data_IF_995517470680
#
_entry.id   IF_995517470680
#
_cell.length_a   1.000
_cell.length_b   1.000
_cell.length_c   1.000
_cell.angle_alpha   90.00
_cell.angle_beta   90.00
_cell.angle_gamma   90.00
#
_symmetry.space_group_name_H-M   'P 1'
#
loop_
_entity.id
_entity.type
_entity.pdbx_description
1 polymer ?
#
# COMPACT_ATOMS: atom_id res chain seq x y z
N UNK A 1 -18.65 61.87 18.38
CA UNK A 1 -17.77 60.72 17.76
C UNK A 1 -16.74 61.30 17.43
N UNK A 2 -16.31 62.43 17.34
CA UNK A 2 -14.63 62.72 16.80
C UNK A 2 -13.75 62.49 18.17
N UNK A 3 -13.85 62.00 19.61
CA UNK A 3 -12.94 61.78 20.40
C UNK A 3 -12.11 60.45 20.23
N UNK A 4 -13.88 59.49 19.76
CA UNK A 4 -13.48 58.10 20.44
C UNK A 4 -12.45 57.54 19.05
N UNK A 5 -12.36 58.75 17.78
CA UNK A 5 -11.84 58.23 16.31
C UNK A 5 -10.12 58.25 17.11
N UNK A 6 -10.03 59.73 17.38
CA UNK A 6 -8.37 59.81 18.11
C UNK A 6 -7.57 59.39 18.80
N UNK A 7 -8.72 58.87 19.69
CA UNK A 7 -7.98 57.92 20.97
C UNK A 7 -7.90 56.57 20.08
N UNK A 8 -8.69 55.37 19.47
CA UNK A 8 -7.79 54.88 18.67
C UNK A 8 -7.11 55.41 17.69
N UNK A 9 -6.70 56.16 16.64
CA UNK A 9 -5.82 56.53 16.58
C UNK A 9 -4.56 56.45 17.08
N UNK A 10 -4.02 57.25 18.53
CA UNK A 10 -3.02 57.22 19.05
C UNK A 10 -2.91 55.81 19.76
N UNK A 11 -3.97 55.58 20.12
CA UNK A 11 -3.24 53.55 20.22
C UNK A 11 -2.76 52.77 19.35
N UNK A 12 -3.67 53.03 17.78
CA UNK A 12 -2.72 51.96 16.53
C UNK A 12 -1.59 52.65 16.59
N UNK A 13 -1.02 53.80 16.96
CA UNK A 13 0.43 54.70 16.59
C UNK A 13 1.40 54.15 18.27
N UNK A 14 0.93 54.05 18.50
CA UNK A 14 1.86 53.45 20.17
C UNK A 14 2.04 52.47 19.97
N UNK A 15 1.04 51.47 20.07
CA UNK A 15 1.39 49.77 19.73
C UNK A 15 2.52 49.59 18.18
N UNK A 16 2.35 50.25 17.16
CA UNK A 16 3.20 50.24 16.15
C UNK A 16 4.47 51.03 16.93
N UNK A 17 5.05 51.54 17.16
CA UNK A 17 5.68 52.04 17.99
C UNK A 17 6.76 50.80 19.14
N UNK A 18 5.48 50.29 20.04
CA UNK A 18 6.37 48.78 20.88
C UNK A 18 6.61 47.83 20.01
N UNK A 19 6.27 47.61 18.48
CA UNK A 19 6.41 46.53 18.17
C UNK A 19 7.63 46.73 17.82
N UNK A 20 8.63 47.94 17.08
CA UNK A 20 9.69 47.74 16.43
C UNK A 20 10.73 47.60 17.11
N UNK A 21 10.74 47.52 18.64
CA UNK A 21 11.60 47.50 19.10
C UNK A 21 12.45 45.84 19.86
N UNK A 22 11.32 44.72 19.17
CA UNK A 22 11.28 43.45 19.01
C UNK A 22 12.29 42.96 17.79
N UNK A 23 12.74 43.78 17.08
CA UNK A 23 13.35 43.46 16.20
C UNK A 23 14.62 43.04 16.30
N UNK A 24 15.55 42.20 16.04
CA UNK A 24 17.01 41.49 15.75
C UNK A 24 17.71 41.78 17.31
N UNK A 25 17.77 40.43 17.87
CA UNK A 25 18.93 40.39 18.57
C UNK A 25 19.24 39.26 18.38
N UNK A 26 19.80 38.86 16.64
CA UNK A 26 20.54 38.33 16.17
C UNK A 26 21.97 37.74 16.95
N UNK A 27 21.87 37.06 18.09
CA UNK A 27 23.12 36.58 18.73
C UNK A 27 24.46 35.89 18.02
N UNK A 28 25.38 36.87 18.10
CA UNK A 28 26.33 36.82 16.76
C UNK A 28 27.29 35.40 17.08
N UNK A 29 26.47 34.60 17.03
CA UNK A 29 27.92 33.38 17.53
C UNK A 29 29.27 32.75 17.13
N UNK A 30 30.33 33.37 18.26
CA UNK A 30 31.04 33.21 17.52
C UNK A 30 32.06 31.62 17.28
N UNK A 31 32.00 31.26 16.62
CA UNK A 31 32.41 29.98 15.93
C UNK A 31 34.27 29.78 15.55
N UNK A 32 34.75 28.80 16.18
CA UNK A 32 36.01 28.64 15.04
C UNK A 32 35.71 27.90 13.81
N UNK A 33 36.33 28.15 13.01
CA UNK A 33 36.03 27.42 11.64
C UNK A 33 35.59 25.66 11.63
N UNK A 34 36.62 24.97 12.59
CA UNK A 34 36.41 23.66 12.69
C UNK A 34 34.99 23.49 13.72
N UNK A 35 34.13 24.81 14.33
CA UNK A 35 32.79 24.62 14.89
C UNK A 35 31.91 24.78 13.60
N UNK A 36 32.24 25.60 12.92
CA UNK A 36 30.99 26.46 12.17
C UNK A 36 30.92 25.05 10.77
N UNK A 37 32.35 24.24 10.37
CA UNK A 37 32.26 23.17 9.59
C UNK A 37 31.50 22.08 9.85
N UNK A 38 31.56 21.58 11.82
CA UNK A 38 31.11 20.62 12.34
C UNK A 38 29.34 20.83 12.66
N UNK A 39 28.97 22.22 12.63
CA UNK A 39 27.46 22.29 12.62
C UNK A 39 26.85 22.62 11.50
N UNK A 40 27.52 22.86 10.29
CA UNK A 40 27.51 22.47 8.85
C UNK A 40 27.24 21.21 8.44
N UNK A 41 28.18 20.62 8.57
CA UNK A 41 27.62 18.79 8.30
C UNK A 41 26.29 18.33 9.44
N UNK A 42 26.53 18.39 10.93
CA UNK A 42 25.68 18.08 11.19
C UNK A 42 23.84 18.41 11.11
N UNK A 43 24.11 19.51 11.00
CA UNK A 43 22.72 20.77 10.88
C UNK A 43 22.31 20.68 9.08
N UNK A 44 22.86 20.05 8.07
CA UNK A 44 22.73 20.28 6.83
C UNK A 44 21.51 19.04 6.08
N UNK A 45 20.44 19.99 6.28
CA UNK A 45 19.39 19.14 5.42
C UNK A 45 19.74 18.10 4.15
N UNK A 46 20.45 18.55 3.17
CA UNK A 46 21.19 18.10 2.22
C UNK A 46 21.73 16.68 2.63
N UNK A 47 22.60 16.87 3.30
CA UNK A 47 23.37 15.62 3.89
C UNK A 47 22.10 14.19 5.01
N UNK A 48 21.09 15.11 5.66
CA UNK A 48 20.42 14.30 6.13
C UNK A 48 19.43 13.80 5.24
N UNK A 49 19.53 14.40 3.72
CA UNK A 49 18.29 13.90 3.20
C UNK A 49 19.43 12.62 2.13
N UNK A 50 20.43 13.33 1.67
CA UNK A 50 21.40 12.14 1.08
C UNK A 50 21.88 10.89 1.78
N UNK A 51 21.85 10.58 2.91
CA UNK A 51 21.62 9.94 4.31
C UNK A 51 21.11 8.90 3.76
N UNK A 52 19.43 8.72 3.24
CA UNK A 52 18.58 8.01 2.45
C UNK A 52 19.00 7.30 1.36
N UNK A 53 19.98 7.71 0.34
CA UNK A 53 20.23 7.54 -1.23
C UNK A 53 20.37 5.65 -1.04
N UNK A 54 21.45 5.34 -0.05
CA UNK A 54 21.78 4.02 0.35
C UNK A 54 20.79 3.12 0.86
N UNK A 55 19.75 3.56 1.38
CA UNK A 55 19.11 2.62 2.12
C UNK A 55 17.74 2.78 0.89
N UNK A 56 17.35 3.66 0.23
CA UNK A 56 16.47 3.52 -0.98
C UNK A 56 17.21 2.52 -2.20
N UNK A 57 18.97 2.47 -2.28
CA UNK A 57 19.70 1.44 -3.25
C UNK A 57 19.44 -0.03 -2.62
N UNK A 58 19.26 -0.15 -0.69
CA UNK A 58 19.11 -1.35 -0.35
C UNK A 58 17.66 -1.44 -0.71
N UNK A 59 16.93 -1.24 -0.64
CA UNK A 59 15.20 -1.11 -0.99
C UNK A 59 15.12 -2.14 -2.74
N UNK A 60 15.54 -0.85 -3.70
CA UNK A 60 16.06 -1.51 -5.03
C UNK A 60 16.42 -2.82 -5.23
N UNK A 61 17.41 -3.48 -4.25
CA UNK A 61 18.01 -4.63 -4.83
C UNK A 61 17.45 -5.59 -3.69
N UNK A 62 16.70 -5.55 -2.76
CA UNK A 62 15.48 -6.25 -2.13
C UNK A 62 14.34 -6.67 -2.83
N UNK A 63 13.56 -5.10 -4.06
CA UNK A 63 12.75 -5.79 -4.73
C UNK A 63 13.31 -6.52 -6.02
N UNK A 64 14.71 -6.37 -6.39
CA UNK A 64 15.11 -7.37 -7.71
C UNK A 64 15.78 -8.68 -6.93
N UNK A 65 16.05 -9.00 -5.71
CA UNK A 65 15.79 -10.03 -5.21
C UNK A 65 14.49 -11.16 -5.34
N UNK A 66 13.58 -9.93 -4.69
CA UNK A 66 11.89 -10.19 -4.80
C UNK A 66 11.39 -10.93 -5.93
N UNK A 67 12.10 -10.74 -7.49
CA UNK A 67 11.69 -11.53 -8.43
C UNK A 67 11.93 -13.12 -8.14
N UNK A 68 12.88 -13.13 -7.41
CA UNK A 68 12.68 -15.02 -7.29
C UNK A 68 11.83 -15.36 -6.14
N UNK A 69 11.75 -14.75 -5.60
CA UNK A 69 10.83 -15.67 -4.42
C UNK A 69 9.61 -15.80 -4.75
N UNK A 70 9.56 -17.14 -4.30
CA UNK A 70 7.98 -17.70 -4.59
C UNK A 70 6.43 -17.18 -4.11
N UNK A 71 5.66 -17.17 -4.81
CA UNK A 71 4.36 -16.13 -4.88
C UNK A 71 3.58 -17.49 -4.73
N UNK A 72 2.88 -17.04 -3.18
CA UNK A 72 1.73 -18.09 -3.15
C UNK A 72 0.03 -17.42 -2.67
N UNK A 73 -0.69 -17.74 -3.32
CA UNK A 73 -2.10 -17.71 -3.07
C UNK A 73 -3.10 -18.50 -2.95
N UNK A 74 -4.03 -18.16 -2.17
CA UNK A 74 -4.89 -18.67 -1.76
C UNK A 74 -6.31 -17.70 -2.16
N UNK A 75 -7.68 -18.85 -2.50
CA UNK A 75 -8.58 -17.22 -2.99
C UNK A 75 -9.60 -18.91 -2.36
N UNK A 76 -10.31 -17.95 -1.73
CA UNK A 76 -11.44 -18.54 -1.31
C UNK A 76 -13.12 -17.78 -1.56
N UNK A 77 -13.76 -18.30 -2.77
CA UNK A 77 -15.24 -18.38 -2.98
C UNK A 77 -16.39 -19.06 -2.43
N UNK A 78 -17.46 -18.20 -2.26
CA UNK A 78 -18.39 -18.91 -1.59
C UNK A 78 -19.86 -18.19 -2.67
N UNK A 79 -20.69 -18.54 -3.26
CA UNK A 79 -21.61 -17.82 -4.33
C UNK A 79 -23.23 -18.85 -3.77
N UNK A 80 -24.03 -17.68 -3.76
CA UNK A 80 -25.28 -18.55 -3.36
C UNK A 80 -26.29 -17.45 -4.46
N UNK A 81 -26.78 -17.99 -5.23
CA UNK A 81 -27.84 -17.91 -6.39
C UNK A 81 -29.83 -18.57 -5.93
N UNK A 82 -30.43 -17.51 -6.28
CA UNK A 82 -31.50 -17.85 -5.76
C UNK A 82 -32.44 -17.42 -7.73
N UNK A 83 -32.68 -18.06 -8.18
CA UNK A 83 -33.54 -18.10 -9.46
C UNK A 83 -35.11 -18.45 -9.29
N UNK A 84 -36.42 -17.84 -9.51
CA UNK A 84 -37.45 -18.35 -9.93
C UNK A 84 -37.14 -19.20 -11.40
N UNK A 85 -38.01 -20.68 -11.37
CA UNK A 85 -37.78 -21.48 -12.47
C UNK A 85 -38.68 -22.15 -12.25
N UNK A 86 -39.52 -21.98 -13.52
CA UNK A 86 -40.79 -22.89 -13.49
C UNK A 86 -40.61 -23.97 -13.95
N UNK A 87 -39.41 -24.90 -14.19
CA UNK A 87 -39.08 -26.21 -14.32
C UNK A 87 -38.77 -26.91 -12.63
N UNK A 88 -39.14 -28.20 -13.09
CA UNK A 88 -38.77 -29.13 -11.77
C UNK A 88 -37.23 -29.60 -12.08
N UNK A 89 -36.61 -29.52 -13.24
CA UNK A 89 -35.71 -30.15 -13.80
C UNK A 89 -34.33 -29.14 -13.58
N UNK A 90 -34.84 -27.78 -13.48
CA UNK A 90 -33.75 -26.44 -13.14
C UNK A 90 -33.74 -26.25 -11.86
N UNK A 91 -32.51 -25.94 -10.89
CA UNK A 91 -32.15 -25.62 -9.85
C UNK A 91 -32.63 -24.25 -9.10
N UNK A 92 -33.86 -24.03 -8.14
CA UNK A 92 -34.41 -22.71 -8.09
C UNK A 92 -33.17 -22.18 -6.81
N UNK A 93 -32.41 -22.96 -6.27
CA UNK A 93 -31.28 -22.48 -5.34
C UNK A 93 -29.97 -22.94 -5.89
N UNK A 94 -28.81 -22.28 -6.22
CA UNK A 94 -27.67 -22.84 -6.73
C UNK A 94 -26.76 -22.28 -5.57
N UNK A 95 -25.56 -23.17 -5.07
CA UNK A 95 -23.88 -22.61 -4.10
C UNK A 95 -23.47 -23.31 -4.89
N UNK A 96 -22.34 -21.86 -5.32
CA UNK A 96 -20.75 -22.65 -5.47
C UNK A 96 -20.11 -22.56 -4.68
N UNK A 97 -18.85 -23.14 -4.56
CA UNK A 97 -17.83 -22.99 -3.43
C UNK A 97 -16.71 -23.35 -4.22
N UNK A 98 -15.62 -22.51 -4.40
CA UNK A 98 -14.15 -22.11 -5.30
C UNK A 98 -13.20 -21.82 -4.24
N UNK A 99 -12.37 -22.93 -4.85
CA UNK A 99 -11.15 -22.54 -3.56
C UNK A 99 -9.77 -23.02 -4.90
N UNK A 100 -9.09 -21.92 -4.80
CA UNK A 100 -7.77 -21.74 -5.23
C UNK A 100 -6.66 -21.57 -4.99
N UNK A 101 -6.01 -22.40 -5.04
CA UNK A 101 -4.57 -22.26 -4.11
C UNK A 101 -3.14 -22.56 -5.35
N UNK A 102 -2.27 -21.54 -5.67
CA UNK A 102 -1.16 -21.06 -6.54
C UNK A 102 -0.23 -21.04 -5.84
N UNK A 103 1.01 -21.64 -6.05
CA UNK A 103 2.40 -21.34 -6.47
C UNK A 103 2.95 -20.99 -7.83
N UNK A 104 3.87 -19.73 -7.61
CA UNK A 104 4.35 -19.54 -8.62
C UNK A 104 5.76 -19.47 -7.90
N UNK A 105 6.94 -19.50 -9.07
CA UNK A 105 8.27 -18.62 -9.03
C UNK A 105 8.84 -18.75 -10.23
N UNK A 106 10.21 -18.31 -10.24
CA UNK A 106 11.53 -18.26 -11.07
C UNK A 106 12.56 -19.07 -10.41
N UNK A 107 13.15 -19.76 -11.08
CA UNK A 107 14.55 -20.16 -10.91
C UNK A 107 15.34 -19.41 -11.41
N UNK A 108 16.97 -19.43 -10.81
CA UNK A 108 18.24 -18.76 -11.10
C UNK A 108 18.12 -19.20 -12.98
N UNK A 109 17.91 -19.86 -13.58
CA UNK A 109 18.16 -20.09 -14.73
C UNK A 109 17.15 -19.79 -15.98
N UNK A 110 16.51 -18.60 -14.97
CA UNK A 110 15.27 -18.00 -15.61
C UNK A 110 13.86 -19.03 -16.16
N UNK A 111 13.54 -19.91 -15.48
CA UNK A 111 12.82 -20.73 -15.70
C UNK A 111 11.63 -20.57 -14.93
N UNK A 112 10.55 -20.18 -15.42
CA UNK A 112 9.19 -19.88 -14.32
C UNK A 112 8.35 -21.61 -14.11
N UNK A 113 8.19 -21.56 -13.35
CA UNK A 113 6.84 -22.88 -12.65
C UNK A 113 5.86 -21.88 -12.26
N UNK A 114 4.43 -22.71 -12.10
CA UNK A 114 3.67 -22.22 -11.92
C UNK A 114 2.51 -24.00 -11.49
N UNK A 115 2.23 -24.08 -9.90
CA UNK A 115 1.24 -24.90 -9.43
C UNK A 115 0.21 -24.45 -8.84
N UNK A 116 -1.15 -24.69 -9.74
CA UNK A 116 -2.14 -24.06 -9.38
C UNK A 116 -2.98 -25.73 -9.33
N UNK A 117 -3.57 -25.77 -7.90
CA UNK A 117 -4.72 -26.64 -7.63
C UNK A 117 -5.95 -25.67 -7.41
N UNK A 118 -7.04 -26.40 -8.17
CA UNK A 118 -8.55 -25.55 -8.11
C UNK A 118 -9.52 -26.41 -7.83
N UNK A 119 -10.29 -26.45 -6.86
CA UNK A 119 -11.44 -27.28 -6.39
C UNK A 119 -12.86 -26.22 -6.52
N UNK A 120 -13.96 -26.50 -7.26
CA UNK A 120 -15.00 -25.87 -7.16
C UNK A 120 -16.01 -27.39 -6.72
N UNK A 121 -16.99 -26.80 -6.28
CA UNK A 121 -18.39 -27.86 -6.21
C UNK A 121 -19.48 -26.62 -5.80
N UNK A 122 -20.34 -27.14 -6.75
CA UNK A 122 -21.36 -27.04 -6.79
C UNK A 122 -22.88 -27.70 -6.24
N UNK A 123 -23.44 -27.17 -5.99
CA UNK A 123 -25.04 -27.94 -5.08
C UNK A 123 -25.98 -27.01 -5.88
N UNK A 124 -27.26 -27.82 -5.95
CA UNK A 124 -28.02 -27.43 -5.89
C UNK A 124 -29.46 -27.78 -5.61
N UNK A 125 -30.91 -27.59 -6.04
CA UNK A 125 -32.28 -28.44 -5.41
C UNK A 125 -32.61 -28.86 -6.20
N UNK A 126 -32.97 -28.96 -7.61
CA UNK A 126 -33.07 -29.82 -8.19
C UNK A 126 -32.74 -31.88 -8.51
N UNK A 127 -33.75 -32.13 -8.86
CA UNK A 127 -33.61 -33.65 -8.99
C UNK A 127 -32.27 -34.59 -9.49
N UNK A 128 -31.60 -33.76 -10.46
CA UNK A 128 -30.75 -34.32 -11.12
C UNK A 128 -29.76 -33.89 -10.64
N UNK A 129 -28.99 -32.85 -10.20
CA UNK A 129 -27.79 -32.60 -9.47
C UNK A 129 -28.06 -32.92 -7.66
N UNK A 130 -29.00 -33.46 -7.37
CA UNK A 130 -29.07 -34.24 -6.00
C UNK A 130 -28.52 -35.95 -6.41
N UNK A 131 -28.46 -36.39 -7.98
CA UNK A 131 -28.21 -37.68 -8.25
C UNK A 131 -27.06 -37.95 -8.55
N UNK A 132 -26.31 -36.35 -9.19
CA UNK A 132 -25.06 -36.38 -9.32
C UNK A 132 -23.86 -34.93 -8.90
N UNK A 133 -23.88 -34.64 -7.76
CA UNK A 133 -23.22 -34.03 -7.07
C UNK A 133 -21.96 -33.27 -8.05
N UNK A 134 -21.95 -31.88 -8.58
CA UNK A 134 -21.03 -31.74 -9.36
C UNK A 134 -19.73 -31.07 -8.71
N UNK A 135 -18.58 -31.96 -8.74
CA UNK A 135 -17.60 -31.73 -8.33
C UNK A 135 -16.08 -31.51 -8.91
N UNK A 136 -15.49 -30.24 -9.38
CA UNK A 136 -14.36 -30.14 -9.89
C UNK A 136 -13.35 -30.18 -8.77
N UNK A 137 -12.07 -30.70 -9.24
CA UNK A 137 -10.50 -30.22 -8.93
C UNK A 137 -9.69 -30.88 -10.15
N UNK A 138 -8.71 -29.72 -10.17
CA UNK A 138 -8.19 -29.64 -11.26
C UNK A 138 -6.94 -29.16 -10.55
N UNK A 139 -5.57 -30.25 -10.79
CA UNK A 139 -4.03 -29.85 -10.38
C UNK A 139 -3.16 -29.47 -11.91
N UNK A 140 -3.19 -28.33 -12.18
CA UNK A 140 -2.07 -27.43 -13.06
C UNK A 140 -0.85 -27.46 -12.94
N UNK A 141 -0.13 -27.63 -13.20
CA UNK A 141 1.45 -27.33 -13.40
C UNK A 141 2.01 -26.96 -14.84
N UNK A 142 2.43 -26.00 -14.52
CA UNK A 142 3.31 -25.28 -15.92
C UNK A 142 4.46 -25.07 -15.59
N UNK A 143 5.61 -25.16 -16.50
CA UNK A 143 7.13 -25.24 -16.54
C UNK A 143 7.44 -24.18 -17.76
N UNK A 144 7.78 -23.54 -18.14
CA UNK A 144 8.20 -22.66 -19.31
C UNK A 144 9.57 -21.86 -18.97
N UNK A 145 10.77 -22.48 -19.68
CA UNK A 145 11.60 -22.37 -20.17
C UNK A 145 12.20 -21.64 -20.91
N UNK A 146 13.01 -20.29 -21.02
CA UNK A 146 13.59 -19.52 -22.38
C UNK A 146 14.63 -20.56 -23.20
#
# INVERSE_FOLDING_TARGET
>A
MRMIWIIRTTIALVSVFFLSGLVDASETIHLTVGEAVRMAIRENIGLKAERYLPLISMGDVLIEESAFDPDISLSLGESYERAMSPSIVTSTRQRSFDLDISLSGRVDAGTRYTVKWNYQKFRGDSSFLIINPYHLTELTVTVSQP
#
